data_IF_467394540488
#
_entry.id   IF_467394540488
#
_cell.length_a   1.000
_cell.length_b   1.000
_cell.length_c   1.000
_cell.angle_alpha   90.00
_cell.angle_beta   90.00
_cell.angle_gamma   90.00
#
_symmetry.space_group_name_H-M   'P 1'
#
loop_
_entity.id
_entity.type
_entity.pdbx_description
1 polymer ?
#
# COMPACT_ATOMS: atom_id res chain seq x y z
N UNK A 1 -11.10 17.04 -5.14
CA UNK A 1 -10.98 15.66 -5.59
C UNK A 1 -11.00 14.90 -4.62
N UNK A 2 -12.01 14.43 -4.36
CA UNK A 2 -11.97 13.27 -3.63
C UNK A 2 -12.19 11.77 -3.42
N UNK A 3 -10.82 11.36 -2.95
CA UNK A 3 -10.52 9.92 -3.10
C UNK A 3 -10.85 8.66 -1.79
N UNK A 4 -11.33 7.58 -1.79
CA UNK A 4 -11.82 6.93 -0.70
C UNK A 4 -10.83 5.87 -1.15
N UNK A 5 -9.30 6.04 -0.23
CA UNK A 5 -8.59 4.51 -0.12
C UNK A 5 -8.62 3.19 0.63
N UNK A 6 -8.64 2.10 0.00
CA UNK A 6 -8.86 0.64 0.84
C UNK A 6 -7.84 0.23 1.12
N UNK A 7 -7.73 -0.78 1.98
CA UNK A 7 -6.69 -1.74 2.36
C UNK A 7 -6.68 -2.32 3.08
N UNK A 8 -6.68 -3.97 2.68
CA UNK A 8 -6.80 -4.92 3.53
C UNK A 8 -5.61 -6.17 3.76
N UNK A 9 -4.70 -5.46 2.67
CA UNK A 9 -3.37 -6.56 2.27
C UNK A 9 -2.50 -7.57 3.69
N UNK A 10 -2.97 -6.79 4.58
CA UNK A 10 -1.92 -7.07 6.06
C UNK A 10 -2.74 -7.53 6.79
N UNK A 11 -2.61 -7.14 8.06
CA UNK A 11 -3.02 -7.45 9.57
C UNK A 11 -3.96 -6.63 10.12
N UNK A 12 -3.77 -5.28 9.34
CA UNK A 12 -4.53 -4.10 9.68
C UNK A 12 -5.00 -3.57 8.35
N UNK A 13 -6.22 -3.81 8.37
CA UNK A 13 -6.99 -2.94 7.56
C UNK A 13 -7.57 -1.85 7.76
N UNK A 14 -7.62 -0.90 6.83
CA UNK A 14 -7.79 0.38 6.90
C UNK A 14 -8.94 0.94 5.69
N UNK A 15 -9.60 1.88 6.00
CA UNK A 15 -10.18 3.16 4.66
C UNK A 15 -9.57 4.33 4.99
N UNK A 16 -9.08 5.05 4.12
CA UNK A 16 -9.32 6.44 4.33
C UNK A 16 -9.82 7.08 3.44
N UNK A 17 -10.55 8.81 3.42
CA UNK A 17 -11.07 9.77 2.29
C UNK A 17 -9.95 10.74 2.40
N UNK A 18 -10.33 11.34 1.28
CA UNK A 18 -9.13 12.49 1.45
C UNK A 18 -9.11 13.13 0.15
N UNK A 19 -8.91 14.62 0.18
CA UNK A 19 -9.89 15.52 -0.67
C UNK A 19 -8.53 16.74 -1.15
N UNK A 20 -8.44 16.70 -2.35
CA UNK A 20 -7.37 17.20 -2.56
C UNK A 20 -6.11 17.40 -2.06
N UNK A 21 -5.23 16.17 -1.72
CA UNK A 21 -4.43 15.58 -0.57
C UNK A 21 -4.56 15.54 0.48
N UNK A 22 -5.62 16.31 1.18
CA UNK A 22 -5.52 16.27 2.48
C UNK A 22 -6.44 15.34 3.02
N UNK A 23 -6.06 14.70 4.48
CA UNK A 23 -7.25 13.73 5.16
C UNK A 23 -7.85 14.06 5.33
N UNK A 24 -9.46 13.73 5.00
CA UNK A 24 -10.71 14.23 5.87
C UNK A 24 -10.92 13.15 7.21
N UNK A 25 -10.34 12.05 6.87
CA UNK A 25 -11.40 11.24 7.92
C UNK A 25 -10.38 9.40 7.66
N UNK A 26 -9.69 8.64 8.76
CA UNK A 26 -9.75 7.64 8.35
C UNK A 26 -9.53 6.38 9.63
N UNK A 27 -9.68 5.46 9.34
CA UNK A 27 -9.98 4.34 10.33
C UNK A 27 -9.40 3.29 9.48
N UNK A 28 -9.00 2.49 10.73
CA UNK A 28 -8.24 1.32 10.90
C UNK A 28 -8.90 -0.24 11.66
N UNK A 29 -8.68 -1.07 11.93
CA UNK A 29 -8.84 -2.19 12.48
C UNK A 29 -7.96 -3.50 12.58
N UNK A 30 -7.31 -3.75 13.55
CA UNK A 30 -6.77 -5.01 13.31
C UNK A 30 -7.49 -6.24 13.51
N UNK A 31 -7.27 -6.81 12.58
CA UNK A 31 -7.78 -8.22 11.91
C UNK A 31 -6.78 -9.31 11.00
N UNK A 32 -6.93 -10.45 12.07
CA UNK A 32 -6.09 -11.44 11.38
C UNK A 32 -7.07 -12.26 10.20
N UNK A 33 -8.19 -12.11 10.94
CA UNK A 33 -9.25 -12.91 10.48
C UNK A 33 -10.39 -12.04 10.04
N UNK A 34 -11.06 -12.54 9.02
CA UNK A 34 -12.33 -11.90 9.04
C UNK A 34 -12.58 -10.11 8.45
N UNK A 35 -11.72 -10.05 7.87
CA UNK A 35 -11.62 -9.16 6.83
C UNK A 35 -12.63 -8.57 6.04
N UNK A 36 -13.09 -9.57 5.39
CA UNK A 36 -14.39 -9.01 4.40
C UNK A 36 -15.59 -8.70 5.04
N UNK A 37 -15.62 -9.28 6.30
CA UNK A 37 -16.50 -8.41 7.42
C UNK A 37 -16.82 -7.24 8.41
N UNK A 38 -15.31 -7.29 8.39
CA UNK A 38 -15.22 -6.03 9.28
C UNK A 38 -14.50 -4.09 7.59
N UNK A 39 -13.94 -4.84 7.13
CA UNK A 39 -14.09 -3.57 6.35
C UNK A 39 -14.95 -2.41 5.47
N UNK A 40 -16.20 -3.24 5.39
CA UNK A 40 -17.78 -2.37 5.49
C UNK A 40 -17.82 -1.88 6.22
N UNK A 41 -17.52 -1.82 7.35
CA UNK A 41 -17.93 -1.13 8.15
C UNK A 41 -17.39 -0.34 8.89
N UNK A 42 -15.66 -0.22 8.20
CA UNK A 42 -14.78 1.00 8.33
C UNK A 42 -15.40 1.94 7.23
N UNK A 43 -15.58 1.57 6.13
CA UNK A 43 -15.99 2.30 4.81
C UNK A 43 -17.53 3.47 5.23
N UNK A 44 -18.39 2.36 5.67
CA UNK A 44 -19.47 3.10 6.22
C UNK A 44 -19.27 4.17 7.01
N UNK A 45 -18.50 4.14 7.98
CA UNK A 45 -18.46 5.23 9.56
C UNK A 45 -17.60 6.36 8.37
N UNK A 46 -17.15 6.32 7.15
CA UNK A 46 -16.50 7.46 6.78
C UNK A 46 -17.27 7.98 5.84
N UNK A 47 -17.89 7.20 4.87
CA UNK A 47 -18.89 7.52 3.82
C UNK A 47 -19.82 8.28 4.50
N UNK A 48 -20.78 7.76 5.79
CA UNK A 48 -22.21 8.30 6.06
C UNK A 48 -21.94 9.51 6.71
N UNK A 49 -21.08 10.38 6.76
CA UNK A 49 -20.39 11.67 7.41
C UNK A 49 -20.05 12.90 6.69
N UNK A 50 -19.97 12.14 5.11
CA UNK A 50 -18.50 12.70 4.73
C UNK A 50 -19.21 13.02 2.71
N UNK A 51 -20.20 12.63 2.46
CA UNK A 51 -20.98 12.65 1.42
C UNK A 51 -19.80 11.86 0.33
N UNK A 52 -20.31 11.59 -1.18
CA UNK A 52 -20.10 10.48 -2.52
C UNK A 52 -18.03 11.60 -2.74
N UNK A 53 -18.02 10.40 -3.59
CA UNK A 53 -15.95 10.45 -3.42
C UNK A 53 -15.80 10.34 -5.50
N UNK A 54 -15.33 10.95 -6.20
CA UNK A 54 -14.87 11.00 -7.37
C UNK A 54 -14.12 9.80 -7.34
N UNK A 55 -13.36 8.97 -6.51
CA UNK A 55 -12.61 7.86 -7.14
C UNK A 55 -12.22 6.91 -5.43
N UNK A 56 -12.26 5.71 -6.51
CA UNK A 56 -12.08 4.80 -4.94
C UNK A 56 -11.17 4.17 -5.39
N UNK A 57 -9.85 4.52 -4.35
CA UNK A 57 -8.41 3.58 -5.20
C UNK A 57 -8.38 2.49 -4.08
N UNK A 58 -7.95 1.47 -4.32
CA UNK A 58 -7.99 -0.28 -3.86
C UNK A 58 -6.23 -0.24 -3.78
N UNK A 59 -5.78 -0.98 -2.72
CA UNK A 59 -4.68 -1.46 -2.23
C UNK A 59 -4.64 -3.03 -3.41
N UNK A 60 -4.05 -3.55 -4.41
CA UNK A 60 -3.56 -4.34 -4.70
C UNK A 60 -2.87 -5.48 -4.48
N UNK A 61 -2.48 -5.24 -3.70
CA UNK A 61 -1.04 -6.48 -3.17
C UNK A 61 0.19 -5.44 -3.46
N UNK A 62 1.73 -6.53 -2.75
CA UNK A 62 1.27 -7.78 -2.51
C UNK A 62 0.74 -7.62 -1.01
N UNK A 63 0.38 -9.22 -0.42
CA UNK A 63 0.34 -9.42 0.73
C UNK A 63 -0.91 -10.06 0.95
N UNK A 64 -1.77 -10.38 2.36
CA UNK A 64 -2.84 -11.66 1.71
C UNK A 64 -3.56 -11.66 1.05
N UNK A 65 -3.77 -12.85 0.32
CA UNK A 65 -4.79 -13.34 -0.48
C UNK A 65 -6.01 -12.71 -0.36
N UNK A 66 -6.89 -13.10 1.08
CA UNK A 66 -8.43 -12.78 1.08
C UNK A 66 -8.33 -11.68 1.69
N UNK A 67 -7.29 -10.78 1.90
CA UNK A 67 -7.70 -9.19 2.27
C UNK A 67 -7.74 -8.83 1.36
N UNK A 68 -6.85 -8.93 0.06
CA UNK A 68 -6.95 -8.01 -1.10
C UNK A 68 -7.66 -7.96 -2.01
N UNK A 69 -8.53 -9.56 -1.78
CA UNK A 69 -10.17 -9.85 -2.65
C UNK A 69 -10.82 -9.20 -2.21
N UNK A 70 -11.26 -8.99 -0.47
CA UNK A 70 -11.94 -8.73 -0.28
C UNK A 70 -12.19 -6.78 -0.34
N UNK A 71 -10.90 -6.14 -0.45
CA UNK A 71 -10.84 -5.25 -0.32
C UNK A 71 -10.90 -4.50 -1.90
N UNK A 72 -10.11 -5.50 -3.00
CA UNK A 72 -10.95 -5.21 -4.77
C UNK A 72 -12.39 -5.30 -4.73
N UNK A 73 -13.24 -6.42 -4.35
CA UNK A 73 -14.64 -6.82 -4.24
C UNK A 73 -15.44 -5.46 -4.13
N UNK A 74 -15.10 -5.06 -2.45
CA UNK A 74 -15.94 -4.07 -2.07
C UNK A 74 -15.57 -2.50 -2.74
N UNK A 75 -14.45 -2.16 -3.08
CA UNK A 75 -13.83 -1.18 -4.00
C UNK A 75 -14.73 -1.22 -5.13
N UNK A 76 -14.92 -2.61 -5.95
CA UNK A 76 -15.75 -2.88 -7.22
C UNK A 76 -17.37 -2.52 -7.03
N UNK A 77 -17.70 -3.17 -5.92
CA UNK A 77 -19.29 -2.72 -5.46
C UNK A 77 -19.72 -1.70 -4.87
N UNK A 78 -19.06 -0.72 -4.28
CA UNK A 78 -18.97 0.78 -4.19
C UNK A 78 -19.30 1.74 -5.03
N UNK A 79 -18.11 1.17 -6.34
CA UNK A 79 -17.47 2.23 -7.31
C UNK A 79 -19.03 2.27 -8.17
N UNK A 80 -19.31 0.30 -8.77
CA UNK A 80 -20.26 0.27 -9.47
C UNK A 80 -21.89 1.05 -8.84
N UNK A 81 -21.78 1.05 -7.86
CA UNK A 81 -23.14 1.64 -6.76
C UNK A 81 -23.29 3.29 -6.73
N UNK A 82 -22.30 4.11 -6.89
CA UNK A 82 -21.61 5.14 -6.64
C UNK A 82 -21.46 5.85 -8.32
N UNK A 83 -21.25 4.78 -9.28
CA UNK A 83 -21.29 5.45 -10.53
C UNK A 83 -19.75 5.97 -10.87
N UNK A 84 -18.57 5.67 -9.96
CA UNK A 84 -17.24 6.25 -10.19
C UNK A 84 -16.16 5.19 -10.31
N UNK A 85 -14.98 5.75 -10.72
CA UNK A 85 -13.93 4.49 -11.20
C UNK A 85 -13.27 3.87 -10.58
N UNK A 86 -12.86 2.51 -10.74
CA UNK A 86 -11.68 2.05 -9.25
C UNK A 86 -10.30 1.90 -10.11
N UNK A 87 -9.32 2.31 -9.09
CA UNK A 87 -7.94 2.58 -9.08
C UNK A 87 -7.16 1.54 -8.54
N UNK A 88 -6.51 0.70 -9.23
CA UNK A 88 -6.04 -0.33 -8.27
C UNK A 88 -4.10 0.39 -7.96
N UNK A 89 -3.69 0.27 -6.52
CA UNK A 89 -2.38 1.00 -6.18
C UNK A 89 -1.65 -0.44 -5.52
N UNK A 90 -0.62 -0.26 -5.74
CA UNK A 90 0.50 -1.15 -5.15
C UNK A 90 0.86 -1.34 -3.90
N UNK A 91 0.43 -1.93 -2.93
CA UNK A 91 0.91 -1.19 -1.30
C UNK A 91 2.67 -0.54 -1.54
N UNK A 92 3.42 -2.00 -2.18
CA UNK A 92 4.93 -0.90 -2.69
C UNK A 92 4.84 0.51 -2.83
N UNK A 93 4.46 0.93 -3.84
CA UNK A 93 3.94 1.99 -4.14
C UNK A 93 3.01 3.07 -3.18
N UNK A 94 2.37 2.39 -2.12
CA UNK A 94 1.66 3.45 -1.37
C UNK A 94 3.02 3.59 -0.13
N UNK A 95 3.42 3.07 -0.24
CA UNK A 95 4.48 3.11 1.27
C UNK A 95 5.38 4.67 1.19
N UNK A 96 5.82 4.72 0.21
CA UNK A 96 6.53 6.44 -0.03
C UNK A 96 5.87 7.51 0.21
N UNK A 97 4.39 7.51 0.29
CA UNK A 97 3.19 8.52 0.45
C UNK A 97 3.17 8.40 2.07
N UNK A 98 3.77 7.65 2.77
CA UNK A 98 3.40 7.42 4.60
C UNK A 98 4.75 8.08 5.16
N UNK A 99 5.91 8.05 4.38
CA UNK A 99 7.54 8.03 5.31
C UNK A 99 7.57 9.19 5.35
N UNK A 100 8.04 10.09 6.30
CA UNK A 100 8.46 10.99 6.26
C UNK A 100 10.01 10.78 6.06
N UNK A 101 10.09 12.18 5.01
CA UNK A 101 11.44 12.19 4.34
C UNK A 101 12.17 12.96 4.08
N UNK A 102 12.34 14.15 5.02
CA UNK A 102 12.90 15.61 5.31
C UNK A 102 13.88 16.08 4.65
N UNK A 103 15.06 14.86 3.97
CA UNK A 103 16.30 14.57 3.44
C UNK A 103 16.22 14.28 2.04
N UNK A 104 14.81 14.10 1.92
CA UNK A 104 14.70 13.65 0.43
C UNK A 104 15.91 12.67 -0.13
N UNK A 105 15.77 10.94 0.99
CA UNK A 105 16.83 10.45 0.34
C UNK A 105 15.89 9.57 -0.58
N UNK A 106 16.44 8.42 -1.14
CA UNK A 106 15.78 7.53 -1.91
C UNK A 106 15.11 6.62 -0.90
N UNK A 107 13.71 6.27 -1.48
CA UNK A 107 13.15 5.36 -0.45
C UNK A 107 13.08 3.77 -1.07
N UNK A 108 12.92 2.90 -0.30
CA UNK A 108 13.17 1.41 -0.91
C UNK A 108 11.66 1.14 0.22
N UNK A 109 10.63 0.50 -0.51
CA UNK A 109 9.47 -0.24 0.22
C UNK A 109 9.58 -1.23 0.07
N UNK A 110 9.33 -2.27 1.21
CA UNK A 110 9.87 -3.28 1.96
C UNK A 110 8.58 -3.82 2.92
N UNK A 111 8.15 -5.18 1.95
CA UNK A 111 6.46 -6.01 2.48
C UNK A 111 7.23 -7.26 2.99
N UNK A 112 7.27 -7.93 4.15
CA UNK A 112 7.72 -9.29 4.77
C UNK A 112 6.81 -10.64 3.95
N UNK A 113 7.29 -11.20 2.73
CA UNK A 113 6.96 -11.87 2.27
C UNK A 113 6.13 -12.85 2.57
N UNK A 114 6.28 -13.34 4.27
CA UNK A 114 5.89 -14.53 5.11
C UNK A 114 6.17 -15.64 4.65
N UNK A 115 7.80 -15.99 3.46
CA UNK A 115 8.43 -17.17 3.38
C UNK A 115 9.53 -17.25 3.54
N UNK A 116 10.24 -15.97 4.31
CA UNK A 116 11.26 -15.94 4.49
C UNK A 116 12.02 -15.08 3.44
N UNK A 117 11.59 -14.23 2.77
CA UNK A 117 11.65 -12.85 2.12
C UNK A 117 11.11 -11.82 2.35
N UNK A 118 11.40 -10.44 1.16
CA UNK A 118 11.39 -9.47 1.44
C UNK A 118 10.37 -9.31 -0.14
N UNK A 119 9.07 -8.70 -0.34
CA UNK A 119 8.82 -8.44 -1.58
C UNK A 119 9.33 -6.26 -1.29
N UNK A 120 10.22 -5.92 -2.51
CA UNK A 120 11.39 -4.90 -2.69
C UNK A 120 10.58 -4.43 -3.62
N UNK A 121 10.43 -2.80 -3.52
CA UNK A 121 10.32 -1.69 -4.92
C UNK A 121 11.56 -0.48 -4.61
N UNK A 122 12.00 -0.12 -5.51
CA UNK A 122 12.90 0.50 -5.76
C UNK A 122 12.54 1.11 -6.74
N UNK A 123 13.24 2.71 -6.60
CA UNK A 123 12.63 3.34 -7.37
C UNK A 123 13.24 3.25 -9.04
N UNK A 124 14.62 2.49 -9.03
CA UNK A 124 15.09 1.98 -10.45
C UNK A 124 15.19 0.77 -10.69
N UNK A 125 14.33 -0.20 -9.89
CA UNK A 125 14.08 -1.33 -10.44
C UNK A 125 11.80 -1.60 -10.24
N UNK A 126 11.62 -2.33 -11.43
CA UNK A 126 10.80 -3.36 -10.81
C UNK A 126 9.87 -4.05 -9.74
N UNK A 127 9.09 -4.29 -9.22
CA UNK A 127 8.79 -4.79 -7.85
C UNK A 127 9.35 -6.28 -7.54
N UNK A 128 10.16 -6.74 -6.83
CA UNK A 128 10.97 -8.12 -6.68
C UNK A 128 10.53 -8.74 -5.74
N UNK A 129 10.56 -10.61 -5.72
CA UNK A 129 10.44 -11.28 -4.53
C UNK A 129 11.78 -11.40 -4.37
N UNK A 130 12.64 -11.14 -2.87
CA UNK A 130 14.11 -11.38 -2.75
C UNK A 130 14.24 -12.19 -1.18
N UNK A 131 14.69 -13.00 -1.67
CA UNK A 131 15.31 -13.76 -0.32
C UNK A 131 16.18 -12.28 0.50
N UNK A 132 16.51 -12.69 1.67
CA UNK A 132 16.84 -11.81 2.77
C UNK A 132 18.72 -11.44 2.01
N UNK A 133 19.09 -12.66 2.25
CA UNK A 133 20.64 -12.84 1.07
C UNK A 133 20.75 -12.19 -0.45
N UNK A 134 19.88 -11.43 -0.90
CA UNK A 134 20.05 -11.21 -2.60
C UNK A 134 20.11 -9.72 -2.58
N UNK A 135 19.43 -9.58 -1.40
CA UNK A 135 18.84 -7.93 -1.03
C UNK A 135 20.18 -7.13 -1.85
N UNK A 136 20.06 -6.49 -2.32
CA UNK A 136 20.88 -5.44 -3.65
C UNK A 136 21.66 -4.46 -2.72
N UNK A 137 22.70 -4.07 -2.64
CA UNK A 137 23.43 -2.91 -2.28
C UNK A 137 22.58 -1.42 -2.43
N UNK A 138 22.66 -0.52 -1.95
CA UNK A 138 21.93 0.35 -2.59
C UNK A 138 23.09 1.46 -2.73
N UNK A 139 23.31 1.99 -3.58
CA UNK A 139 24.19 3.12 -4.10
C UNK A 139 24.25 4.16 -3.11
N UNK A 140 23.82 4.84 -2.66
CA UNK A 140 23.59 6.07 -1.32
C UNK A 140 22.86 5.37 -0.45
N UNK A 141 22.30 6.87 0.41
CA UNK A 141 22.21 6.91 1.35
C UNK A 141 19.44 6.56 1.10
N UNK A 142 19.51 5.17 2.21
CA UNK A 142 18.68 4.59 1.29
C UNK A 142 17.21 4.99 2.53
N UNK A 143 16.14 5.14 2.86
CA UNK A 143 15.33 5.47 3.57
C UNK A 143 14.02 4.03 3.47
N UNK A 144 14.06 2.40 4.66
CA UNK A 144 13.29 1.69 4.14
C UNK A 144 12.23 1.46 5.11
N UNK A 145 10.86 1.54 4.31
CA UNK A 145 9.92 1.26 4.61
C UNK A 145 8.66 0.20 4.55
N UNK A 146 7.98 -0.42 5.38
CA UNK A 146 7.28 -1.48 4.94
C UNK A 146 7.39 -2.48 5.96
N UNK A 147 6.30 -3.75 6.14
CA UNK A 147 7.05 -4.04 7.06
C UNK A 147 7.84 -5.13 7.41
N UNK A 148 8.62 -5.09 6.32
CA UNK A 148 10.39 -5.73 5.65
C UNK A 148 11.23 -5.19 5.77
N UNK A 149 10.64 -3.68 6.22
CA UNK A 149 12.20 -2.91 6.72
C UNK A 149 13.18 -2.93 7.51
N UNK A 150 12.24 -3.63 8.82
CA UNK A 150 13.45 -3.90 9.83
C UNK A 150 14.43 -5.11 9.23
N UNK A 151 13.69 -5.98 8.88
CA UNK A 151 14.59 -6.96 8.18
C UNK A 151 15.73 -6.76 6.92
N UNK A 152 15.09 -6.01 6.27
CA UNK A 152 15.96 -5.38 5.12
C UNK A 152 17.20 -4.86 5.58
N UNK A 153 16.89 -3.49 6.79
CA UNK A 153 17.87 -2.76 7.16
C UNK A 153 18.80 -3.02 7.73
N UNK A 154 18.10 -4.60 9.17
CA UNK A 154 19.51 -5.33 9.82
C UNK A 154 20.60 -6.13 8.31
N UNK A 155 20.04 -6.43 7.64
CA UNK A 155 20.67 -7.34 6.76
C UNK A 155 21.70 -6.34 5.70
N UNK A 156 21.17 -4.83 5.39
CA UNK A 156 22.02 -4.32 4.66
C UNK A 156 23.20 -3.13 5.77
N UNK A 157 22.57 -2.90 6.81
CA UNK A 157 23.41 -2.62 7.89
C UNK A 157 24.61 -3.48 8.39
N UNK A 158 24.26 -4.98 8.72
CA UNK A 158 25.29 -5.96 8.72
C UNK A 158 26.33 -5.80 7.35
N UNK A 159 26.03 -5.39 6.22
CA UNK A 159 27.26 -5.08 4.57
C UNK A 159 27.79 -3.70 5.00
N UNK A 160 27.61 -3.09 5.89
CA UNK A 160 27.92 -1.77 6.11
C UNK A 160 27.00 -0.41 5.13
N UNK A 161 25.73 -1.04 4.56
CA UNK A 161 25.12 -0.14 3.40
C UNK A 161 24.28 0.50 4.22
N UNK A 162 24.04 2.08 3.85
CA UNK A 162 23.83 3.62 4.33
C UNK A 162 22.75 3.72 4.13
N UNK A 163 21.58 2.70 5.27
CA UNK A 163 20.54 2.47 4.71
C UNK A 163 19.75 2.94 6.66
N UNK A 164 18.63 3.42 6.48
CA UNK A 164 17.44 3.83 8.05
C UNK A 164 15.96 3.31 7.59
N UNK A 165 15.74 3.33 9.18
CA UNK A 165 14.24 2.79 9.28
C UNK A 165 13.53 3.84 9.45
N UNK A 166 12.23 4.06 7.98
CA UNK A 166 11.27 5.21 8.15
C UNK A 166 10.55 4.84 9.21
N UNK A 167 9.52 6.13 9.73
CA UNK A 167 8.73 6.04 10.20
C UNK A 167 7.36 5.88 9.34
N UNK A 168 6.15 5.38 9.64
CA UNK A 168 5.49 4.90 8.56
C UNK A 168 3.97 5.97 9.45
N UNK A 169 3.39 6.80 8.56
CA UNK A 169 2.64 8.41 8.96
C UNK A 169 1.06 7.77 8.65
N UNK A 170 0.12 7.12 9.13
CA UNK A 170 -1.16 6.97 8.76
C UNK A 170 -1.10 5.37 8.51
N UNK A 171 -2.39 5.30 7.84
CA UNK A 171 -2.89 4.01 7.32
C UNK A 171 -1.98 3.55 5.81
N UNK A 172 -2.31 2.37 5.93
CA UNK A 172 -2.18 2.01 4.30
C UNK A 172 -3.13 2.46 3.40
N UNK A 173 -4.41 2.47 3.69
CA UNK A 173 -5.51 2.86 2.67
C UNK A 173 -5.01 5.08 2.78
N UNK A 174 -4.50 5.04 3.48
CA UNK A 174 -4.01 6.80 3.30
C UNK A 174 -3.01 7.10 1.91
N UNK A 175 -2.22 5.41 2.39
CA UNK A 175 -0.64 6.18 1.27
C UNK A 175 -1.24 5.49 -0.47
N UNK A 176 -2.46 4.60 -0.41
CA UNK A 176 -3.22 4.14 -1.35
C UNK A 176 -4.24 5.24 -2.02
N UNK A 177 -4.58 6.33 -1.16
CA UNK A 177 -5.33 7.20 -1.13
C UNK A 177 -4.56 8.05 -2.25
N UNK A 178 -3.25 8.53 -1.69
CA UNK A 178 -2.70 10.05 -1.99
C UNK A 178 -1.38 9.38 -2.90
N UNK A 179 -1.39 8.13 -3.33
CA UNK A 179 -0.69 7.25 -4.26
C UNK A 179 -1.62 7.46 -5.47
N UNK A 180 -2.76 7.65 -5.53
CA UNK A 180 -3.87 7.31 -6.46
C UNK A 180 -3.81 8.95 -7.26
N UNK A 181 -4.35 9.69 -6.24
CA UNK A 181 -3.97 11.10 -6.28
C UNK A 181 -3.15 11.77 -7.24
N UNK A 182 -1.80 11.58 -6.85
CA UNK A 182 -0.91 11.73 -7.46
C UNK A 182 -0.55 11.28 -8.60
N UNK A 183 -0.84 9.79 -9.56
CA UNK A 183 -1.13 9.44 -10.51
C UNK A 183 -1.80 10.06 -11.43
N UNK A 184 -3.39 10.18 -10.89
CA UNK A 184 -4.18 11.31 -11.66
C UNK A 184 -3.99 12.57 -12.16
N UNK A 185 -2.87 12.98 -10.72
CA UNK A 185 -2.49 14.43 -10.85
C UNK A 185 -1.39 14.76 -12.60
N UNK A 186 -0.92 13.52 -12.13
CA UNK A 186 0.85 13.16 -13.39
C UNK A 186 -0.47 12.68 -15.00
N UNK A 187 -1.32 12.42 -14.71
CA UNK A 187 -1.67 11.64 -15.64
C UNK A 187 -1.87 10.44 -16.23
N UNK A 188 -1.26 9.84 -15.88
CA UNK A 188 -0.50 8.86 -15.64
C UNK A 188 -1.92 7.35 -15.63
N UNK A 189 -2.06 6.73 -16.56
CA UNK A 189 -2.98 5.59 -16.87
C UNK A 189 -3.08 4.55 -15.82
N UNK A 190 -4.35 4.99 -14.87
CA UNK A 190 -4.64 3.63 -13.97
C UNK A 190 -4.53 2.62 -13.95
N UNK A 191 -3.78 2.02 -12.90
CA UNK A 191 -3.58 0.76 -13.31
C UNK A 191 -5.06 -0.12 -12.82
N UNK A 192 -4.94 -1.48 -13.54
CA UNK A 192 -6.40 -1.97 -12.92
C UNK A 192 -6.88 -2.44 -11.74
N UNK A 193 -7.72 -2.31 -11.31
CA UNK A 193 -8.14 -2.39 -9.52
C UNK A 193 -7.65 -4.63 -9.45
N UNK A 194 -7.01 -5.05 -10.10
CA UNK A 194 -6.44 -6.62 -9.97
C UNK A 194 -5.37 -6.83 -9.09
N UNK A 195 -5.76 -8.26 -8.29
CA UNK A 195 -4.26 -8.79 -7.73
C UNK A 195 -3.14 -8.06 -7.86
N UNK A 196 -2.52 -8.17 -7.34
CA UNK A 196 -1.23 -8.00 -7.43
C UNK A 196 -0.02 -9.23 -7.23
N UNK A 197 0.67 -9.93 -8.57
CA UNK A 197 1.20 -11.35 -7.68
C UNK A 197 2.77 -10.99 -8.18
N UNK A 198 3.55 -10.78 -7.34
CA UNK A 198 4.79 -10.48 -7.42
C UNK A 198 5.64 -11.77 -7.65
N UNK A 199 5.17 -12.85 -6.84
CA UNK A 199 5.47 -14.55 -6.92
C UNK A 199 4.68 -15.25 -7.81
N UNK A 200 5.22 -15.62 -8.80
CA UNK A 200 4.20 -16.94 -9.77
C UNK A 200 3.14 -18.14 -8.60
N UNK A 201 2.56 -18.64 -8.66
CA UNK A 201 1.80 -19.25 -7.77
C UNK A 201 2.71 -20.51 -8.00
N UNK A 202 3.26 -21.12 -7.06
CA UNK A 202 3.48 -22.54 -6.92
C UNK A 202 2.66 -23.55 -7.89
N UNK A 203 3.25 -23.82 -8.94
CA UNK A 203 1.78 -24.69 -10.10
C UNK A 203 1.93 -25.92 -9.17
N UNK A 204 1.45 -26.53 -8.42
CA UNK A 204 1.70 -28.01 -7.47
C UNK A 204 0.82 -28.95 -8.22
#
# INVERSE_FOLDING_TARGET
>A
MRILGLDAAGARLSACLIEDGAVLAEQEALAVFGQPAILPGLVAALLGRQGGVDHIAAGIGPGGFTGIRAALALAHGLADGMGVGVIGVSILAALPFLLDNPQGRAVWAAIDNRRGGIFLLRPDAPPASLVEAALPAPEGRVLLGGSGAALAAARLLARGAPVALGSLRGSVARGVALAAAAGLLAGEASAPALPLYIDQPAVT
#
